data_IF_424275910811
#
_entry.id   IF_424275910811
#
_cell.length_a   1.000
_cell.length_b   1.000
_cell.length_c   1.000
_cell.angle_alpha   90.00
_cell.angle_beta   90.00
_cell.angle_gamma   90.00
#
_symmetry.space_group_name_H-M   'P 1'
#
loop_
_entity.id
_entity.type
_entity.pdbx_description
1 polymer ?
#
# COMPACT_ATOMS: atom_id res chain seq x y z
N UNK A 1 1.29 10.05 6.44
CA UNK A 1 1.27 8.78 5.67
C UNK A 1 1.43 7.45 6.27
N UNK A 2 2.08 7.12 7.03
CA UNK A 2 2.68 5.59 7.17
C UNK A 2 1.90 4.55 7.71
N UNK A 3 0.29 5.76 8.83
CA UNK A 3 -0.69 4.45 9.30
C UNK A 3 -1.68 4.46 8.46
N UNK A 4 -2.05 5.30 7.25
CA UNK A 4 -3.06 5.33 6.50
C UNK A 4 -3.33 4.73 5.27
N UNK A 5 -1.36 4.46 4.62
CA UNK A 5 -1.24 3.70 3.85
C UNK A 5 0.35 2.92 4.26
N UNK A 6 0.03 1.96 4.73
CA UNK A 6 1.07 1.05 5.03
C UNK A 6 1.66 0.54 4.01
N UNK A 7 3.47 0.34 4.27
CA UNK A 7 4.17 -0.22 3.30
C UNK A 7 5.31 -1.18 3.63
N UNK A 8 5.42 -2.28 2.96
CA UNK A 8 6.50 -3.36 3.29
C UNK A 8 7.71 -2.80 3.84
N UNK A 9 7.90 -3.89 5.49
CA UNK A 9 9.56 -3.28 6.02
C UNK A 9 10.24 -3.10 4.82
N UNK A 10 11.18 -2.50 5.24
CA UNK A 10 12.49 -2.46 4.13
C UNK A 10 12.06 -1.44 3.25
N UNK A 11 11.19 -0.55 2.75
CA UNK A 11 11.58 0.57 1.82
C UNK A 11 11.33 1.54 2.87
N UNK A 12 11.09 2.37 4.14
CA UNK A 12 10.87 3.51 4.43
C UNK A 12 12.57 3.35 5.19
N UNK A 13 12.72 4.13 5.81
CA UNK A 13 14.14 4.74 6.32
C UNK A 13 13.88 5.33 6.91
N UNK A 14 12.92 6.29 7.67
CA UNK A 14 12.31 7.11 8.72
C UNK A 14 11.80 5.93 10.13
N UNK A 15 12.31 6.40 11.12
CA UNK A 15 11.82 5.54 12.13
C UNK A 15 9.92 5.31 12.24
N UNK A 16 9.45 6.14 12.00
CA UNK A 16 7.88 5.71 11.70
C UNK A 16 7.81 5.16 10.60
N UNK A 17 8.45 5.19 9.48
CA UNK A 17 8.21 4.25 8.40
C UNK A 17 8.58 2.50 8.96
N UNK A 18 9.70 2.81 9.22
CA UNK A 18 9.94 1.19 10.14
C UNK A 18 8.41 0.66 11.30
N UNK A 19 8.71 1.56 12.13
CA UNK A 19 7.04 0.86 12.69
C UNK A 19 5.87 1.12 12.94
N UNK A 20 5.61 1.49 11.70
CA UNK A 20 4.22 1.01 10.97
C UNK A 20 4.50 0.31 9.71
N UNK A 21 5.71 -0.71 9.30
CA UNK A 21 5.97 -1.24 8.54
C UNK A 21 5.19 -2.67 8.55
N UNK A 22 4.76 -3.31 7.57
CA UNK A 22 3.84 -4.30 7.66
C UNK A 22 5.35 -5.60 7.65
N UNK A 23 5.37 -6.37 8.24
CA UNK A 23 6.49 -7.69 8.41
C UNK A 23 6.17 -8.55 7.06
N UNK A 24 5.04 -8.74 6.60
CA UNK A 24 4.76 -10.08 6.27
C UNK A 24 3.57 -10.14 5.54
N UNK A 25 2.79 -10.88 4.83
CA UNK A 25 1.55 -11.47 3.99
C UNK A 25 0.71 -11.28 5.07
N UNK A 26 0.82 -12.60 5.82
CA UNK A 26 -0.10 -12.52 6.83
C UNK A 26 -0.97 -11.48 7.96
N UNK A 27 0.60 -10.25 7.91
CA UNK A 27 0.51 -9.07 8.71
C UNK A 27 -0.74 -8.19 7.85
N UNK A 28 -0.28 -8.20 6.31
CA UNK A 28 -0.78 -7.68 5.83
C UNK A 28 -2.60 -7.96 5.37
N UNK A 29 -2.67 -9.28 5.59
CA UNK A 29 -4.53 -9.97 5.84
C UNK A 29 -4.99 -9.56 7.21
N UNK A 30 -4.04 -9.80 8.32
CA UNK A 30 -4.64 -9.48 9.39
C UNK A 30 -4.39 -7.94 9.80
N UNK A 31 -4.07 -6.63 8.71
CA UNK A 31 -4.49 -5.46 9.24
C UNK A 31 -5.74 -5.35 7.94
N UNK A 32 -6.02 -6.10 7.17
CA UNK A 32 -7.23 -5.81 6.07
C UNK A 32 -8.29 -6.37 7.03
N UNK A 33 -8.44 -7.52 8.01
CA UNK A 33 -9.80 -8.05 8.61
C UNK A 33 -9.51 -7.42 9.86
N UNK A 34 -8.46 -6.33 10.14
CA UNK A 34 -8.66 -5.86 11.54
C UNK A 34 -10.09 -4.82 11.32
N UNK A 35 -11.02 -4.48 12.34
CA UNK A 35 -12.32 -4.45 12.44
C UNK A 35 -12.28 -2.41 12.25
N UNK A 36 -10.89 -2.24 12.36
CA UNK A 36 -11.30 -0.67 12.15
C UNK A 36 -9.81 -0.26 11.07
N UNK A 37 -8.96 -0.86 10.90
CA UNK A 37 -7.73 -0.40 9.99
C UNK A 37 -8.19 -0.61 8.43
N UNK A 38 -8.94 -2.15 8.20
CA UNK A 38 -9.11 -2.58 6.77
C UNK A 38 -10.27 -1.61 6.49
N UNK A 39 -11.38 -1.06 7.23
CA UNK A 39 -12.25 -0.31 6.57
C UNK A 39 -11.91 1.01 6.21
N UNK A 40 -10.80 1.73 7.11
CA UNK A 40 -10.34 2.90 6.91
C UNK A 40 -9.22 3.15 5.67
N UNK A 41 -8.60 1.62 5.46
CA UNK A 41 -7.48 1.92 4.32
C UNK A 41 -8.77 2.25 3.00
N UNK A 42 -9.27 1.26 3.12
CA UNK A 42 -10.40 1.25 1.98
C UNK A 42 -11.29 2.61 1.62
N UNK A 43 -11.42 3.24 3.01
CA UNK A 43 -12.32 4.30 2.92
C UNK A 43 -11.87 5.69 2.41
N UNK A 44 -9.96 5.75 2.72
CA UNK A 44 -9.06 6.40 2.35
C UNK A 44 -8.67 6.41 1.04
N UNK A 45 -8.51 5.23 0.56
CA UNK A 45 -8.03 4.65 -0.53
C UNK A 45 -9.50 5.15 -2.03
N UNK A 46 -11.02 5.46 -1.28
CA UNK A 46 -11.81 5.76 -2.03
C UNK A 46 -11.95 7.44 -2.22
N UNK A 47 -11.64 8.10 -1.09
CA UNK A 47 -11.54 9.73 -0.88
C UNK A 47 -10.61 9.67 -2.23
N UNK A 48 -9.21 9.77 -2.41
CA UNK A 48 -8.23 9.60 -2.99
C UNK A 48 -8.78 9.52 -4.55
N UNK A 49 -8.83 8.40 -4.78
CA UNK A 49 -9.80 8.02 -6.15
C UNK A 49 -11.03 9.18 -6.81
N UNK A 50 -11.92 9.45 -5.70
CA UNK A 50 -12.98 10.26 -5.65
C UNK A 50 -12.21 11.78 -6.31
N UNK A 51 -11.14 12.31 -5.81
CA UNK A 51 -10.58 13.19 -6.94
C UNK A 51 -10.22 13.35 -7.78
N UNK A 52 -10.58 14.62 -9.11
CA UNK A 52 -10.88 14.24 -9.95
C UNK A 52 -9.86 15.33 -10.30
N UNK A 53 -9.13 14.63 -11.98
CA UNK A 53 -8.61 16.02 -12.77
C UNK A 53 -7.11 16.35 -12.10
N UNK A 54 -7.06 15.58 -11.09
CA UNK A 54 -5.29 15.45 -10.45
C UNK A 54 -4.90 13.96 -10.49
N UNK A 55 -3.47 14.72 -10.58
CA UNK A 55 -2.36 13.37 -10.47
C UNK A 55 -2.04 13.33 -8.93
N UNK A 56 -1.72 11.93 -8.32
CA UNK A 56 -1.48 11.99 -7.21
C UNK A 56 -0.55 12.28 -6.71
N UNK A 57 0.45 12.54 -7.52
CA UNK A 57 1.29 14.03 -6.74
C UNK A 57 0.92 15.06 -6.08
N UNK A 58 -0.06 15.50 -7.17
CA UNK A 58 -0.99 16.72 -6.91
C UNK A 58 -2.34 16.60 -5.46
N UNK A 59 -2.50 15.17 -4.98
CA UNK A 59 -3.22 15.08 -3.54
C UNK A 59 -2.16 14.84 -2.37
N UNK A 60 -1.35 13.68 -3.09
CA UNK A 60 -0.60 13.45 -1.90
C UNK A 60 1.02 14.21 -1.55
N UNK A 61 1.21 14.72 -2.70
CA UNK A 61 2.94 15.17 -2.68
C UNK A 61 4.12 14.04 -3.02
N UNK A 62 5.00 14.43 -3.08
CA UNK A 62 6.32 13.69 -2.70
C UNK A 62 6.76 13.93 -1.49
N UNK A 63 7.18 12.28 -0.92
CA UNK A 63 7.49 11.12 -1.38
C UNK A 63 5.96 10.52 -0.93
N UNK A 64 4.55 10.89 -0.75
CA UNK A 64 3.35 10.33 -0.59
C UNK A 64 3.33 9.34 -1.73
N UNK A 65 2.98 9.75 -2.71
CA UNK A 65 2.50 9.65 -3.59
C UNK A 65 3.27 8.10 -4.13
N UNK A 66 4.96 7.86 -3.92
CA UNK A 66 5.17 6.37 -4.51
C UNK A 66 5.02 5.43 -3.34
N UNK A 67 4.64 5.74 -1.53
CA UNK A 67 4.21 5.13 -0.71
C UNK A 67 2.93 4.75 -1.28
N UNK A 68 1.71 5.63 -1.38
CA UNK A 68 0.83 4.83 -2.08
C UNK A 68 0.72 4.02 -2.93
N UNK A 69 1.55 3.94 -4.01
CA UNK A 69 1.93 3.10 -4.86
C UNK A 69 2.08 1.57 -4.32
N UNK A 70 2.96 1.37 -3.11
CA UNK A 70 3.81 0.78 -2.68
C UNK A 70 2.26 0.01 -1.77
N UNK A 71 1.64 0.78 -0.97
CA UNK A 71 0.37 0.13 -0.30
C UNK A 71 -0.42 -0.62 -1.10
N UNK A 72 -0.96 0.18 -1.92
CA UNK A 72 -1.83 -0.21 -2.82
C UNK A 72 -1.31 -1.75 -3.67
N UNK A 73 -0.05 -1.68 -4.14
CA UNK A 73 0.91 -2.97 -4.62
C UNK A 73 0.17 -4.11 -2.96
N UNK A 74 0.79 -3.57 -2.19
CA UNK A 74 0.97 -4.79 -0.44
C UNK A 74 -0.22 -5.44 -0.22
N UNK A 75 -1.53 -4.39 -0.37
CA UNK A 75 -2.81 -4.96 0.04
C UNK A 75 -3.33 -5.62 -1.25
N UNK A 76 -2.90 -4.92 -2.65
CA UNK A 76 -3.45 -5.71 -3.48
C UNK A 76 -2.93 -7.23 -4.09
N UNK A 77 -1.82 -7.71 -3.55
CA UNK A 77 -1.00 -9.17 -3.74
C UNK A 77 -1.60 -9.88 -2.20
N UNK A 78 -2.44 -9.47 -1.56
CA UNK A 78 -3.69 -10.31 0.04
C UNK A 78 -4.77 -10.33 -0.16
N UNK A 79 -5.22 -9.49 -0.62
CA UNK A 79 -6.84 -9.19 -1.56
C UNK A 79 -7.56 -8.73 -2.50
N UNK A 80 -8.68 -9.75 -3.08
CA UNK A 80 -9.19 -9.56 -4.07
C UNK A 80 -10.10 -8.23 -4.32
N UNK A 81 -10.17 -7.33 -3.40
CA UNK A 81 -10.90 -5.82 -3.55
C UNK A 81 -10.31 -4.87 -4.49
N UNK A 82 -10.98 -4.78 -5.59
CA UNK A 82 -10.49 -4.25 -7.00
C UNK A 82 -10.33 -2.66 -6.54
N UNK A 83 -10.57 -2.11 -5.63
CA UNK A 83 -10.29 -0.74 -4.91
C UNK A 83 -8.68 -0.67 -5.08
N UNK A 84 -7.49 -1.43 -4.91
CA UNK A 84 -6.45 -1.39 -4.77
C UNK A 84 -5.75 -1.02 -6.06
N UNK A 85 -6.72 -1.98 -7.08
CA UNK A 85 -6.52 -2.49 -8.70
C UNK A 85 -6.83 -1.26 -9.44
N UNK A 86 -7.91 -0.73 -9.03
CA UNK A 86 -8.13 0.91 -9.47
C UNK A 86 -7.52 1.93 -9.42
N UNK A 87 -6.83 1.88 -8.05
CA UNK A 87 -5.87 2.87 -8.09
C UNK A 87 -4.59 2.74 -8.28
N UNK A 88 -4.11 1.37 -8.45
CA UNK A 88 -3.23 1.38 -9.45
C UNK A 88 -3.16 1.86 -10.78
N UNK A 89 -4.40 1.44 -11.53
CA UNK A 89 -4.62 1.87 -12.76
C UNK A 89 -4.87 3.28 -13.15
N UNK A 90 -5.53 3.83 -12.36
CA UNK A 90 -5.91 5.50 -12.03
C UNK A 90 -4.92 6.47 -11.81
N UNK A 91 -4.10 6.04 -10.97
CA UNK A 91 -2.94 6.95 -11.04
C UNK A 91 -1.42 6.57 -11.33
N UNK A 92 -1.62 5.12 -11.60
CA UNK A 92 -0.19 4.33 -11.85
C UNK A 92 -0.05 3.65 -13.29
N UNK A 93 -1.03 3.52 -14.54
CA UNK A 93 -1.07 2.77 -15.49
C UNK A 93 -1.00 1.38 -15.36
N UNK A 94 -1.80 1.20 -13.99
CA UNK A 94 -1.74 -0.25 -13.34
C UNK A 94 -0.90 -0.80 -12.81
N UNK A 95 0.56 -0.22 -12.75
CA UNK A 95 1.87 -0.97 -12.70
C UNK A 95 2.12 -1.30 -11.11
N UNK A 96 2.05 -2.14 -10.80
CA UNK A 96 2.41 -2.26 -9.14
C UNK A 96 4.37 -1.72 -8.80
N UNK A 97 4.22 -1.68 -8.27
CA UNK A 97 5.78 -1.24 -7.78
C UNK A 97 6.74 -2.45 -6.75
N UNK A 98 7.55 -2.36 -7.93
CA UNK A 98 8.45 -3.71 -8.46
C UNK A 98 9.02 -3.74 -6.57
N UNK A 99 9.94 -2.76 -5.77
CA UNK A 99 10.36 -3.25 -4.63
C UNK A 99 9.24 -3.58 -3.91
N UNK A 100 8.04 -3.46 -3.79
CA UNK A 100 7.23 -4.03 -2.86
C UNK A 100 6.77 -5.50 -3.36
N UNK A 101 7.17 -5.89 -4.21
CA UNK A 101 6.84 -7.30 -5.00
C UNK A 101 7.93 -7.96 -4.72
N UNK A 102 8.98 -7.48 -4.72
CA UNK A 102 10.34 -8.20 -4.81
C UNK A 102 10.41 -8.29 -3.15
N UNK A 103 10.02 -7.66 -2.42
CA UNK A 103 10.30 -7.61 -0.66
C UNK A 103 9.33 -9.21 -0.59
N UNK A 104 7.78 -8.84 -0.92
CA UNK A 104 7.55 -9.90 -0.49
C UNK A 104 7.22 -10.80 -1.40
N UNK A 105 8.14 -11.15 -2.50
CA UNK A 105 8.76 -12.33 -2.58
C UNK A 105 9.98 -12.93 -1.86
N UNK A 106 10.22 -12.08 -1.40
CA UNK A 106 11.45 -12.83 -0.30
C UNK A 106 10.85 -13.34 0.70
N UNK A 107 10.18 -12.38 1.47
CA UNK A 107 9.13 -13.29 2.51
C UNK A 107 8.52 -14.77 2.39
N UNK A 108 8.12 -14.78 1.04
CA UNK A 108 7.26 -15.89 0.73
C UNK A 108 8.41 -16.89 1.17
N UNK A 109 9.62 -16.87 0.70
CA UNK A 109 10.71 -17.87 0.49
C UNK A 109 11.14 -18.33 2.19
N UNK A 110 10.95 -19.56 2.79
CA UNK A 110 11.67 -20.18 4.02
C UNK A 110 12.57 -19.80 3.90
N UNK A 111 12.92 -19.03 5.23
CA UNK A 111 14.71 -18.90 5.47
C UNK A 111 15.30 -20.40 5.39
N UNK A 112 16.12 -20.67 4.28
CA UNK A 112 17.56 -21.71 4.34
C UNK A 112 18.60 -21.76 5.21
#
# INVERSE_FOLDING_TARGET
MWFIFPQVAGLGFSAMAQRYAIGSRAEAEVYLAHPVLGPRLIACTRLVLAVQGRTINAILGAPDDAKFRSSMTLFGAVSDDPIFSEALARYFAGERDGATLEILSKLDQPSS
#
